data_IF_359135045889
#
_entry.id   IF_359135045889
#
_cell.length_a   1.000
_cell.length_b   1.000
_cell.length_c   1.000
_cell.angle_alpha   90.00
_cell.angle_beta   90.00
_cell.angle_gamma   90.00
#
_symmetry.space_group_name_H-M   'P 1'
#
loop_
_entity.id
_entity.type
_entity.pdbx_description
1 polymer ?
#
# COMPACT_ATOMS: atom_id res chain seq x y z
N UNK A 1 -34.84 4.97 5.90
CA UNK A 1 -33.72 4.29 5.18
C UNK A 1 -32.58 5.10 5.62
N UNK A 2 -32.08 4.43 6.40
CA UNK A 2 -30.47 4.92 6.99
C UNK A 2 -29.75 4.59 5.59
N UNK A 3 -29.48 5.80 4.95
CA UNK A 3 -28.19 6.41 4.39
C UNK A 3 -26.80 5.83 5.07
N UNK A 4 -26.13 4.38 5.18
CA UNK A 4 -25.07 4.27 5.89
C UNK A 4 -23.80 5.19 4.75
N UNK A 5 -23.40 5.87 5.28
CA UNK A 5 -22.26 6.69 4.80
C UNK A 5 -21.33 5.71 4.58
N UNK A 6 -20.88 5.70 3.34
CA UNK A 6 -19.98 4.34 3.30
C UNK A 6 -18.37 5.16 3.25
N UNK A 7 -18.08 5.19 4.30
CA UNK A 7 -16.86 5.72 5.02
C UNK A 7 -15.19 5.17 4.43
N UNK A 8 -14.69 5.93 3.80
CA UNK A 8 -13.22 5.34 3.56
C UNK A 8 -12.92 6.18 2.20
N UNK A 9 -11.61 6.74 1.96
CA UNK A 9 -11.22 7.69 0.80
C UNK A 9 -9.98 7.02 0.92
N UNK A 10 -9.15 7.01 -0.10
CA UNK A 10 -7.86 7.49 -0.11
C UNK A 10 -6.75 8.37 0.31
N UNK A 11 -6.34 8.52 1.42
CA UNK A 11 -5.89 9.87 1.90
C UNK A 11 -4.20 10.07 1.63
N UNK A 12 -3.76 11.07 0.64
CA UNK A 12 -2.31 11.10 0.34
C UNK A 12 -1.48 11.17 1.43
N UNK A 13 -0.51 10.75 1.47
CA UNK A 13 0.23 10.67 2.84
C UNK A 13 1.91 11.74 2.53
N UNK A 14 2.03 11.06 1.30
CA UNK A 14 3.62 11.47 0.75
C UNK A 14 3.21 11.95 -0.62
N UNK A 15 3.37 13.12 -0.84
CA UNK A 15 3.27 13.84 -2.58
C UNK A 15 4.71 13.58 -3.08
N UNK A 16 5.11 13.89 -3.96
CA UNK A 16 5.85 14.22 -4.73
C UNK A 16 6.11 15.19 -5.65
N UNK A 17 6.87 16.54 -5.21
CA UNK A 17 6.47 17.64 -6.17
C UNK A 17 8.32 18.10 -6.73
N UNK A 18 7.62 18.26 -8.43
CA UNK A 18 8.84 19.10 -8.86
C UNK A 18 9.86 18.67 -8.98
N UNK A 19 9.84 17.11 -8.63
CA UNK A 19 11.01 16.30 -9.39
C UNK A 19 12.03 15.57 -7.85
N UNK A 20 11.77 16.84 -7.05
CA UNK A 20 12.37 16.83 -6.00
C UNK A 20 12.44 17.00 -4.98
N UNK A 21 11.19 17.62 -4.47
CA UNK A 21 10.29 17.45 -3.23
C UNK A 21 9.71 16.75 -2.58
N UNK A 22 9.65 15.80 -1.38
CA UNK A 22 8.59 15.08 -0.80
C UNK A 22 8.01 16.05 0.36
N UNK A 23 6.74 15.76 -0.08
CA UNK A 23 5.51 16.64 1.07
C UNK A 23 5.00 15.48 1.63
N UNK A 24 5.42 15.65 3.24
CA UNK A 24 4.57 14.45 4.01
C UNK A 24 3.67 15.26 5.01
N UNK A 25 2.62 14.32 4.41
CA UNK A 25 0.91 15.04 5.18
C UNK A 25 1.00 14.05 6.72
N UNK A 26 2.16 14.56 7.38
CA UNK A 26 1.69 14.57 8.99
C UNK A 26 0.34 14.51 9.54
N UNK A 27 -0.15 15.78 9.46
CA UNK A 27 -1.14 15.61 10.39
C UNK A 27 -2.19 14.56 10.15
N UNK A 28 -2.70 14.14 8.19
CA UNK A 28 -3.39 13.43 7.84
C UNK A 28 -3.10 11.89 8.27
N UNK A 29 -1.70 11.55 9.10
CA UNK A 29 -1.05 10.45 9.37
C UNK A 29 -1.44 10.18 10.62
N UNK A 30 -1.37 10.95 11.38
CA UNK A 30 -1.41 11.15 13.18
C UNK A 30 -2.92 10.98 13.12
N UNK A 31 -3.69 11.39 12.49
CA UNK A 31 -5.49 11.59 12.08
C UNK A 31 -5.98 9.95 12.12
N UNK A 32 -4.98 9.13 11.07
CA UNK A 32 -5.32 7.67 11.04
C UNK A 32 -4.97 7.02 11.88
N UNK A 33 -3.48 7.01 12.58
CA UNK A 33 -2.79 5.92 13.32
C UNK A 33 -2.75 6.44 14.83
N UNK A 34 -3.53 7.86 15.43
CA UNK A 34 -3.28 8.37 16.59
C UNK A 34 -4.67 8.26 16.95
N UNK A 35 -5.89 7.43 16.57
CA UNK A 35 -7.37 7.39 16.65
C UNK A 35 -7.28 6.45 17.91
N UNK A 36 -7.86 6.50 19.27
CA UNK A 36 -7.97 6.20 20.24
C UNK A 36 -8.28 4.77 20.13
N UNK A 37 -9.12 4.24 19.21
CA UNK A 37 -9.55 2.75 18.54
C UNK A 37 -7.99 2.06 17.64
N UNK A 38 -7.14 3.07 17.70
CA UNK A 38 -5.91 2.42 16.62
C UNK A 38 -4.55 2.38 17.75
N UNK A 39 -4.19 3.69 17.73
CA UNK A 39 -3.07 4.37 18.62
C UNK A 39 -2.37 3.05 19.65
N UNK A 40 -2.89 2.61 20.43
CA UNK A 40 -2.66 1.02 21.33
C UNK A 40 -2.60 0.17 20.82
N UNK A 41 -2.73 -0.19 19.47
CA UNK A 41 -2.88 -1.27 18.94
C UNK A 41 -1.51 -2.09 18.17
N UNK A 42 -0.69 -3.02 17.78
CA UNK A 42 -0.31 -3.44 16.35
C UNK A 42 -0.55 -3.50 15.41
N UNK A 43 -0.30 -2.58 14.28
CA UNK A 43 -0.04 -2.36 13.31
C UNK A 43 0.57 -3.25 12.13
N UNK A 44 -0.59 -3.47 11.32
CA UNK A 44 -0.10 -4.16 9.88
C UNK A 44 -0.27 -3.84 8.56
N UNK A 45 0.82 -3.09 8.26
CA UNK A 45 0.88 -2.04 6.60
C UNK A 45 0.94 -3.40 5.95
N UNK A 46 0.09 -3.10 5.04
CA UNK A 46 -0.31 -4.17 3.60
C UNK A 46 -0.10 -2.91 2.64
N UNK A 47 1.19 -2.67 2.01
CA UNK A 47 1.73 -2.07 0.56
C UNK A 47 1.43 -2.90 -0.42
N UNK A 48 1.15 -2.22 -1.66
CA UNK A 48 0.98 -2.96 -3.36
C UNK A 48 1.90 -1.74 -4.08
N UNK A 49 3.25 -2.37 -4.61
CA UNK A 49 4.21 -1.74 -5.55
C UNK A 49 4.46 -2.36 -6.84
N UNK A 50 4.87 -1.52 -7.87
CA UNK A 50 4.79 -2.32 -8.89
C UNK A 50 4.74 -1.27 -9.89
N UNK A 51 4.61 -1.65 -11.46
CA UNK A 51 5.38 -0.40 -12.25
C UNK A 51 3.84 -0.03 -12.46
N UNK A 52 3.51 1.18 -12.90
CA UNK A 52 2.41 1.94 -13.73
C UNK A 52 1.27 0.76 -14.19
N UNK A 53 0.46 1.12 -13.66
CA UNK A 53 -1.11 0.68 -14.97
C UNK A 53 -1.12 -1.11 -14.78
N UNK A 54 -0.66 -1.58 -13.89
CA UNK A 54 -0.84 -2.88 -13.48
C UNK A 54 -1.69 -3.33 -12.66
N UNK A 55 -2.24 -2.42 -12.59
CA UNK A 55 -3.83 -3.24 -11.58
C UNK A 55 -3.51 -3.27 -10.10
N UNK A 56 -2.86 -2.47 -9.56
CA UNK A 56 -2.26 -2.01 -8.57
C UNK A 56 -3.64 -1.98 -6.92
N UNK A 57 -4.19 -0.68 -7.53
CA UNK A 57 -5.61 -0.10 -7.20
C UNK A 57 -6.87 -0.72 -7.33
N UNK A 58 -6.72 -1.60 -8.53
CA UNK A 58 -8.02 -2.44 -8.49
C UNK A 58 -7.57 -3.64 -7.81
N UNK A 59 -6.80 -4.52 -7.58
CA UNK A 59 -6.46 -5.46 -6.63
C UNK A 59 -6.92 -5.40 -5.02
N UNK A 60 -6.09 -3.51 -4.52
CA UNK A 60 -6.42 -3.34 -3.41
C UNK A 60 -7.97 -3.05 -2.94
N UNK A 61 -8.69 -2.87 -4.09
CA UNK A 61 -10.00 -2.74 -3.40
C UNK A 61 -10.78 -3.85 -3.72
N UNK A 62 -10.50 -4.78 -3.90
CA UNK A 62 -11.02 -6.60 -3.10
C UNK A 62 -10.23 -6.35 -1.92
N UNK A 63 -9.40 -6.24 -1.34
CA UNK A 63 -8.74 -6.36 -0.16
C UNK A 63 -9.94 -5.53 0.82
N UNK A 64 -10.18 -4.34 0.28
CA UNK A 64 -10.94 -3.31 0.63
C UNK A 64 -12.21 -4.18 0.70
N UNK A 65 -12.93 -5.02 0.19
CA UNK A 65 -13.94 -6.02 0.08
C UNK A 65 -14.35 -6.99 0.93
N UNK A 66 -12.63 -7.25 1.09
CA UNK A 66 -12.65 -8.60 2.17
C UNK A 66 -12.46 -8.43 3.57
N UNK A 67 -12.14 -7.15 3.91
CA UNK A 67 -11.55 -6.61 4.91
C UNK A 67 -12.87 -6.06 5.79
N UNK A 68 -13.70 -5.23 4.85
CA UNK A 68 -15.03 -5.26 5.38
C UNK A 68 -16.06 -5.95 5.43
N UNK A 69 -15.84 -7.58 4.69
CA UNK A 69 -16.82 -8.13 4.55
C UNK A 69 -16.65 -9.38 6.18
N UNK A 70 -15.31 -8.41 6.68
CA UNK A 70 -14.68 -9.30 8.06
C UNK A 70 -13.97 -10.83 7.87
N UNK A 71 -13.76 -10.53 6.44
CA UNK A 71 -13.07 -11.78 5.71
C UNK A 71 -14.10 -13.14 5.76
N UNK A 72 -15.39 -12.97 6.02
CA UNK A 72 -16.11 -14.00 5.61
C UNK A 72 -15.83 -14.54 4.27
N UNK A 73 -15.81 -16.11 3.93
CA UNK A 73 -15.67 -16.79 2.53
C UNK A 73 -16.15 -16.54 1.86
N UNK A 74 -17.92 -15.83 1.76
CA UNK A 74 -18.90 -15.55 0.72
C UNK A 74 -18.90 -13.34 0.47
N UNK A 75 -17.07 -13.28 0.57
CA UNK A 75 -16.95 -11.71 0.57
C UNK A 75 -17.16 -11.10 -1.04
N UNK A 76 -16.88 -12.49 -1.85
CA UNK A 76 -16.55 -12.52 -3.34
C UNK A 76 -18.13 -12.56 -4.24
N UNK A 77 -19.32 -13.04 -3.47
CA UNK A 77 -20.21 -13.51 -4.33
C UNK A 77 -21.06 -12.90 -4.39
N UNK A 78 -21.77 -11.36 -4.72
CA UNK A 78 -22.49 -10.47 -5.12
C UNK A 78 -21.23 -9.48 -5.87
N UNK A 79 -21.79 -10.37 -7.59
CA UNK A 79 -21.45 -9.95 -8.75
C UNK A 79 -21.73 -8.70 -9.10
N UNK A 80 -22.94 -8.28 -8.82
CA UNK A 80 -23.85 -7.27 -9.27
C UNK A 80 -23.74 -5.56 -8.43
N UNK A 81 -22.49 -6.15 -7.09
CA UNK A 81 -22.00 -4.75 -6.31
C UNK A 81 -20.69 -4.51 -6.60
N UNK A 82 -20.89 -3.44 -7.44
CA UNK A 82 -19.74 -2.80 -8.18
C UNK A 82 -18.41 -2.50 -7.01
N UNK A 83 -16.77 -2.76 -6.80
CA UNK A 83 -16.08 -2.83 -6.84
C UNK A 83 -15.73 -1.27 -6.39
N UNK A 84 -15.81 -1.03 -5.29
CA UNK A 84 -15.25 0.22 -4.36
C UNK A 84 -13.79 0.32 -3.55
N UNK A 85 -13.69 1.29 -3.75
CA UNK A 85 -11.97 1.39 -2.92
C UNK A 85 -11.82 2.91 -3.83
N UNK A 86 -9.96 2.64 -3.46
CA UNK A 86 -8.77 3.56 -4.30
C UNK A 86 -9.04 4.06 -5.78
N UNK A 87 -9.15 4.45 -6.45
CA UNK A 87 -9.40 5.28 -7.76
C UNK A 87 -8.84 4.75 -8.60
N UNK A 88 -9.69 3.67 -9.52
CA UNK A 88 -8.61 2.59 -10.47
C UNK A 88 -9.50 3.23 -12.09
N UNK A 89 -9.10 3.72 -12.89
CA UNK A 89 -9.81 4.01 -14.34
C UNK A 89 -8.82 3.33 -15.56
N UNK A 90 -9.48 2.52 -16.85
CA UNK A 90 -8.78 2.50 -18.03
C UNK A 90 -8.33 4.03 -18.48
N UNK A 91 -7.13 4.17 -18.73
CA UNK A 91 -6.98 5.92 -19.35
C UNK A 91 -5.60 5.88 -18.82
N UNK A 92 -5.18 6.66 -20.09
CA UNK A 92 -3.50 7.34 -19.81
C UNK A 92 -3.55 8.31 -19.22
N UNK A 93 -3.78 8.54 -18.25
CA UNK A 93 -3.79 9.88 -17.25
C UNK A 93 -3.36 9.49 -15.78
N UNK A 94 -2.64 10.30 -15.15
CA UNK A 94 -1.88 9.53 -13.87
C UNK A 94 -2.75 9.77 -12.82
N UNK A 95 -3.06 9.15 -11.99
CA UNK A 95 -4.37 8.64 -10.58
C UNK A 95 -3.45 8.67 -9.47
N UNK A 96 -2.33 7.94 -9.00
CA UNK A 96 -1.68 7.36 -8.08
C UNK A 96 -0.13 8.50 -7.98
N UNK A 97 -0.44 9.38 -7.08
CA UNK A 97 1.30 10.06 -7.07
C UNK A 97 2.14 9.98 -5.79
N UNK A 98 3.10 9.49 -5.30
CA UNK A 98 3.65 9.19 -4.08
C UNK A 98 2.51 7.98 -3.42
N UNK A 99 2.96 8.20 -2.00
CA UNK A 99 1.74 7.23 -1.36
C UNK A 99 0.79 7.43 -0.46
N UNK A 100 -0.48 6.43 -0.76
CA UNK A 100 -1.66 7.07 -0.77
C UNK A 100 -2.31 6.24 0.87
N UNK A 101 -3.04 5.89 1.47
CA UNK A 101 -3.18 5.00 2.69
C UNK A 101 -4.82 5.28 2.21
N UNK A 102 -5.53 3.86 2.68
CA UNK A 102 -6.69 4.06 3.22
C UNK A 102 -7.54 4.57 4.08
N UNK A 103 -8.30 5.41 4.75
CA UNK A 103 -8.68 6.37 5.92
C UNK A 103 -9.04 5.30 6.61
N UNK A 104 -9.77 4.47 6.31
CA UNK A 104 -10.39 3.36 7.30
C UNK A 104 -9.54 2.55 7.67
N UNK A 105 -9.25 2.65 9.36
CA UNK A 105 -7.99 1.42 9.90
C UNK A 105 -9.42 0.04 9.93
N UNK A 106 -8.67 -0.97 9.61
CA UNK A 106 -9.62 -2.33 10.03
C UNK A 106 -9.04 -2.76 11.06
N UNK A 107 -9.62 -3.43 12.15
CA UNK A 107 -9.43 -3.80 13.21
C UNK A 107 -9.57 -5.39 13.28
N UNK A 108 -8.70 -6.32 13.09
CA UNK A 108 -8.80 -7.72 12.84
C UNK A 108 -8.47 -8.57 13.98
N UNK A 109 -8.89 -9.81 14.07
CA UNK A 109 -8.64 -10.45 15.56
C UNK A 109 -7.25 -11.41 15.00
N UNK A 110 -6.12 -11.54 15.24
CA UNK A 110 -5.07 -12.36 14.58
C UNK A 110 -5.12 -13.76 14.94
N UNK A 111 -4.39 -14.91 15.08
CA UNK A 111 -4.27 -16.09 15.00
C UNK A 111 -4.15 -16.40 16.35
N UNK A 112 -3.26 -15.70 17.22
CA UNK A 112 -3.07 -15.45 18.25
C UNK A 112 -4.39 -14.88 19.56
N UNK A 113 -5.27 -14.41 18.75
CA UNK A 113 -6.41 -14.01 20.08
C UNK A 113 -6.51 -12.40 19.93
N UNK A 114 -5.09 -11.73 19.29
CA UNK A 114 -4.92 -9.99 19.62
C UNK A 114 -5.66 -9.52 18.71
N UNK A 115 -5.74 -8.27 18.48
CA UNK A 115 -6.66 -7.56 18.10
C UNK A 115 -5.20 -6.35 17.62
N UNK A 116 -5.14 -6.55 16.19
CA UNK A 116 -4.55 -5.83 15.22
C UNK A 116 -5.33 -5.10 14.56
N UNK A 117 -4.18 -3.75 13.63
CA UNK A 117 -4.85 -2.53 12.73
C UNK A 117 -4.37 -2.80 11.57
N UNK A 118 -5.03 -2.80 10.81
CA UNK A 118 -4.66 -3.22 9.56
C UNK A 118 -4.72 -2.14 8.59
N UNK A 119 -3.89 -1.51 8.16
CA UNK A 119 -3.47 -0.69 7.30
C UNK A 119 -3.41 -0.92 5.67
N UNK A 120 -4.09 -0.50 4.73
CA UNK A 120 -4.02 -0.60 3.30
C UNK A 120 -3.12 0.37 2.47
N UNK A 121 -1.83 0.53 1.72
CA UNK A 121 -1.08 1.22 1.46
C UNK A 121 -1.11 0.79 -0.38
N UNK A 122 -1.39 2.07 -1.31
CA UNK A 122 -1.22 2.08 -2.64
C UNK A 122 -0.05 2.92 -2.70
N UNK A 123 0.71 2.74 -3.72
CA UNK A 123 1.66 2.94 -4.13
C UNK A 123 1.77 3.67 -5.36
N UNK A 124 2.01 4.60 -6.14
CA UNK A 124 2.29 5.15 -7.01
C UNK A 124 2.57 3.63 -8.28
N UNK A 125 2.71 3.66 -9.19
CA UNK A 125 3.41 2.86 -10.17
C UNK A 125 5.06 3.66 -10.52
N UNK A 126 6.27 2.79 -10.25
CA UNK A 126 7.21 2.51 -10.40
C UNK A 126 7.48 2.66 -12.24
N UNK A 127 8.30 3.64 -12.60
CA UNK A 127 8.61 3.56 -14.10
C UNK A 127 7.75 4.40 -14.63
N UNK A 128 6.79 5.43 -14.38
CA UNK A 128 6.09 6.06 -15.51
C UNK A 128 7.13 6.99 -16.38
N UNK A 129 6.42 7.29 -16.86
CA UNK A 129 7.40 8.47 -18.60
C UNK A 129 7.80 9.86 -17.22
N UNK A 130 7.17 10.05 -16.44
CA UNK A 130 7.00 11.55 -15.94
C UNK A 130 8.02 11.79 -14.96
N UNK A 131 8.48 10.62 -13.83
CA UNK A 131 9.01 10.21 -12.81
C UNK A 131 10.37 9.88 -13.00
N UNK A 132 11.44 10.56 -12.03
CA UNK A 132 12.98 10.31 -12.37
C UNK A 132 12.60 8.73 -11.89
N UNK A 133 13.43 7.91 -11.78
CA UNK A 133 14.28 6.64 -10.98
C UNK A 133 14.46 6.85 -9.73
N UNK A 134 14.84 7.72 -9.37
CA UNK A 134 15.38 8.29 -7.93
C UNK A 134 14.24 8.45 -7.27
N UNK A 135 13.03 9.42 -8.02
CA UNK A 135 11.49 9.34 -6.80
C UNK A 135 10.89 8.28 -7.13
N UNK A 136 11.00 7.08 -8.18
CA UNK A 136 10.21 5.51 -8.08
C UNK A 136 10.84 4.85 -6.90
N UNK A 137 12.15 4.94 -6.68
CA UNK A 137 13.27 4.38 -6.04
C UNK A 137 12.52 4.47 -4.72
N UNK A 138 12.55 5.99 -4.31
CA UNK A 138 12.43 6.55 -3.31
C UNK A 138 10.54 6.34 -2.55
N UNK A 139 9.91 6.12 -3.43
CA UNK A 139 8.64 5.98 -2.86
C UNK A 139 8.46 4.04 -2.92
N UNK A 140 9.27 3.49 -3.48
CA UNK A 140 8.98 2.60 -3.00
C UNK A 140 9.76 2.03 -1.79
N UNK A 141 10.94 2.57 -1.92
CA UNK A 141 11.66 2.15 -0.55
C UNK A 141 10.86 2.44 0.75
N UNK A 142 10.31 3.90 0.69
CA UNK A 142 9.49 4.36 2.17
C UNK A 142 8.14 3.39 2.26
N UNK A 143 8.09 2.95 1.34
CA UNK A 143 6.69 2.09 1.39
C UNK A 143 6.88 0.60 1.71
N UNK A 144 8.27 0.14 1.65
CA UNK A 144 8.86 -1.52 1.81
C UNK A 144 9.24 -1.15 3.20
N UNK A 145 9.65 0.13 3.74
CA UNK A 145 10.36 0.23 5.24
C UNK A 145 9.56 0.41 6.20
N UNK A 146 8.06 0.94 5.49
CA UNK A 146 6.63 1.12 6.23
C UNK A 146 6.01 0.18 5.97
N UNK A 147 6.01 -1.01 5.46
CA UNK A 147 4.87 -1.86 5.23
C UNK A 147 5.42 -3.79 5.89
N UNK A 148 4.60 -3.87 6.78
CA UNK A 148 4.68 -5.47 7.23
C UNK A 148 4.98 -6.78 6.48
N UNK A 149 3.75 -6.08 4.89
CA UNK A 149 3.94 -7.07 3.85
C UNK A 149 4.10 -5.72 2.30
N UNK A 150 5.09 -6.71 2.05
CA UNK A 150 5.06 -5.83 0.44
C UNK A 150 4.75 -6.45 -0.49
N UNK A 151 3.72 -6.32 -1.59
CA UNK A 151 3.13 -6.95 -2.27
C UNK A 151 3.73 -6.47 -4.00
N UNK A 152 4.94 -7.29 -4.22
CA UNK A 152 5.59 -6.73 -5.85
C UNK A 152 4.61 -7.22 -6.77
N UNK A 153 3.57 -5.64 -6.95
CA UNK A 153 2.88 -6.59 -8.10
C UNK A 153 3.71 -6.64 -9.80
N UNK A 154 3.94 -7.83 -10.61
CA UNK A 154 4.62 -7.48 -11.88
C UNK A 154 3.42 -8.39 -12.86
N UNK A 155 3.98 -7.84 -14.27
CA UNK A 155 3.10 -8.16 -15.40
C UNK A 155 3.93 -9.23 -15.94
N UNK A 156 3.39 -10.37 -16.20
CA UNK A 156 3.94 -11.58 -17.36
C UNK A 156 4.63 -12.68 -16.58
N UNK A 157 6.10 -11.75 -16.55
CA UNK A 157 7.20 -12.66 -15.66
C UNK A 157 8.38 -11.83 -14.89
N UNK A 158 8.94 -12.72 -13.93
CA UNK A 158 9.92 -11.68 -13.27
C UNK A 158 11.25 -11.83 -13.75
N UNK A 159 11.57 -10.56 -14.39
CA UNK A 159 12.82 -10.19 -15.02
C UNK A 159 13.94 -9.79 -14.18
N UNK A 160 14.79 -9.65 -15.37
CA UNK A 160 16.21 -9.06 -14.36
C UNK A 160 16.65 -8.08 -13.81
N UNK A 161 15.42 -6.62 -14.76
CA UNK A 161 15.32 -5.52 -14.37
C UNK A 161 14.64 -5.50 -12.58
N UNK A 162 13.60 -6.00 -12.96
CA UNK A 162 12.23 -6.71 -11.60
C UNK A 162 13.81 -6.66 -10.20
N UNK A 163 14.32 -7.60 -10.59
CA UNK A 163 15.49 -8.01 -9.51
C UNK A 163 16.40 -6.97 -9.13
N UNK A 164 16.71 -5.86 -10.09
CA UNK A 164 17.71 -4.98 -10.16
C UNK A 164 17.00 -3.90 -9.23
N UNK A 165 15.70 -3.77 -9.41
CA UNK A 165 15.61 -2.75 -9.18
C UNK A 165 14.94 -3.04 -7.34
N UNK A 166 15.20 -4.43 -7.02
CA UNK A 166 15.25 -5.28 -5.24
C UNK A 166 16.55 -4.68 -4.97
N UNK A 167 17.66 -4.75 -5.59
CA UNK A 167 19.02 -4.99 -5.66
C UNK A 167 19.29 -3.36 -4.66
N UNK A 168 18.25 -2.33 -5.72
CA UNK A 168 18.80 -1.01 -4.92
C UNK A 168 17.64 -1.68 -3.68
N UNK A 169 17.37 -1.54 -3.67
CA UNK A 169 16.30 -1.67 -1.93
C UNK A 169 17.01 -2.20 -0.70
N UNK A 170 17.67 -3.55 -1.52
CA UNK A 170 18.39 -4.40 -0.11
C UNK A 170 19.22 -3.05 0.38
N UNK A 171 20.05 -2.64 -0.35
CA UNK A 171 20.89 -1.55 0.14
C UNK A 171 20.79 -0.58 0.71
N UNK A 172 19.11 -0.01 0.69
CA UNK A 172 18.54 1.20 2.01
C UNK A 172 18.67 0.26 2.93
N UNK A 173 17.80 -0.78 2.78
CA UNK A 173 17.75 -1.75 4.18
C UNK A 173 18.90 -2.03 4.70
N UNK A 174 19.80 -2.75 4.34
CA UNK A 174 20.87 -2.56 4.75
C UNK A 174 21.68 -1.36 5.59
N UNK A 175 21.68 -0.14 4.88
CA UNK A 175 22.25 0.88 5.39
C UNK A 175 21.26 1.34 6.94
N UNK A 176 19.65 1.04 6.77
CA UNK A 176 19.13 1.03 8.32
C UNK A 176 19.41 -0.17 9.07
N UNK A 177 20.09 -1.15 8.80
CA UNK A 177 20.21 -2.18 9.40
C UNK A 177 21.77 -2.64 10.05
N UNK A 178 22.08 -1.59 10.22
CA UNK A 178 23.97 -0.79 10.94
C UNK A 178 23.50 -0.76 12.46
N UNK A 179 22.04 -0.82 12.83
CA UNK A 179 21.73 -0.63 13.82
C UNK A 179 21.02 -1.66 14.71
N UNK A 180 20.35 -2.71 13.90
CA UNK A 180 19.93 -4.38 14.98
C UNK A 180 20.77 -5.33 13.70
N UNK A 181 20.50 -6.73 14.29
CA UNK A 181 20.94 -7.91 13.65
C UNK A 181 19.27 -8.77 12.94
N UNK A 182 18.45 -8.00 13.11
CA UNK A 182 17.40 -8.56 11.84
C UNK A 182 17.41 -8.05 11.39
N UNK A 183 16.69 -9.24 10.45
CA UNK A 183 16.19 -8.54 9.24
C UNK A 183 15.40 -7.15 9.01
N UNK A 184 15.99 -6.62 7.67
CA UNK A 184 15.26 -5.28 7.89
C UNK A 184 13.80 -5.17 7.19
N UNK A 185 13.27 -6.13 6.57
CA UNK A 185 12.22 -6.11 6.21
C UNK A 185 11.22 -8.05 6.42
N UNK A 186 10.45 -7.52 6.88
CA UNK A 186 9.39 -9.04 7.29
C UNK A 186 8.61 -9.60 5.74
N UNK A 187 7.72 -9.23 4.87
CA UNK A 187 7.71 -10.31 4.14
C UNK A 187 7.61 -9.26 2.47
N UNK A 188 7.56 -10.00 1.79
CA UNK A 188 8.05 -9.87 0.38
C UNK A 188 6.78 -10.93 -0.56
N UNK A 189 6.23 -10.51 -1.28
CA UNK A 189 5.23 -10.87 -2.25
C UNK A 189 5.46 -10.95 -3.26
N UNK A 190 6.13 -11.87 -4.30
CA UNK A 190 5.79 -11.71 -5.25
C UNK A 190 4.60 -12.21 -6.18
N UNK A 191 3.99 -11.00 -7.00
CA UNK A 191 2.50 -10.73 -7.48
C UNK A 191 2.74 -11.15 -8.96
N UNK A 192 2.76 -12.25 -9.47
CA UNK A 192 2.86 -12.07 -10.91
C UNK A 192 1.67 -12.54 -11.59
N UNK A 193 1.13 -11.38 -12.67
CA UNK A 193 -0.43 -10.72 -13.25
C UNK A 193 -0.08 -11.74 -14.75
#
# INVERSE_FOLDING_TARGET
MVTTRMSGEPVQIIRVKDGHSIEFNEPELERILLADNVKDRPVVVISIAGEYRQGKSFLLSFFLRYLRNNARSNWLDDADTPLRGFQWRPGSTRETTGILLWHEVFLMTNSKGEEVAVLLMDTQGIFDCESTMKESTTIFSLSMLASSVQIYNLMGNIKEDDLQHLQFFAEYGMLAQKESERHPFQKLLFLVR
#
